data_IF_413860798684
#
_entry.id   IF_413860798684
#
_cell.length_a   1.000
_cell.length_b   1.000
_cell.length_c   1.000
_cell.angle_alpha   90.00
_cell.angle_beta   90.00
_cell.angle_gamma   90.00
#
_symmetry.space_group_name_H-M   'P 1'
#
loop_
_entity.id
_entity.type
_entity.pdbx_description
1 polymer ?
#
# COMPACT_ATOMS: atom_id res chain seq x y z
N UNK A 1 7.99 -5.09 0.90
CA UNK A 1 8.63 -4.92 2.52
C UNK A 1 8.32 -4.02 3.09
N UNK A 2 7.34 -3.50 4.25
CA UNK A 2 7.70 -2.55 5.09
C UNK A 2 8.51 -2.37 5.91
N UNK A 3 8.81 -0.45 5.66
CA UNK A 3 9.88 0.05 6.64
C UNK A 3 9.53 0.30 7.53
N UNK A 4 10.02 0.91 8.76
CA UNK A 4 9.32 1.81 10.03
C UNK A 4 10.63 3.31 9.91
N UNK A 5 9.66 3.88 9.78
CA UNK A 5 10.43 5.38 9.30
C UNK A 5 9.90 6.51 10.74
N UNK A 6 10.55 7.29 10.99
CA UNK A 6 9.60 8.23 12.07
C UNK A 6 9.28 9.40 10.68
N UNK A 7 8.28 10.29 11.11
CA UNK A 7 7.39 11.40 10.65
C UNK A 7 7.36 12.40 11.41
N UNK A 8 7.41 13.25 11.01
CA UNK A 8 7.09 14.68 11.60
C UNK A 8 5.65 14.98 11.27
N UNK A 9 4.76 14.52 12.18
CA UNK A 9 3.06 14.54 12.00
C UNK A 9 2.78 15.82 12.75
N UNK A 10 1.72 16.36 11.93
CA UNK A 10 0.89 17.64 12.71
C UNK A 10 -0.63 17.07 12.38
N UNK A 11 -1.24 17.40 13.73
CA UNK A 11 -3.29 17.29 13.66
C UNK A 11 -3.73 18.59 14.37
N UNK A 12 -4.92 18.87 14.12
CA UNK A 12 -6.04 19.63 14.10
C UNK A 12 -6.66 19.66 15.20
N UNK A 13 -6.85 20.18 16.32
CA UNK A 13 -7.78 20.15 17.01
C UNK A 13 -8.52 21.27 17.26
N UNK A 14 -9.98 20.99 17.07
CA UNK A 14 -11.08 21.75 17.00
C UNK A 14 -11.64 22.22 18.67
N UNK A 15 -11.80 23.54 19.17
CA UNK A 15 -12.34 24.14 20.21
C UNK A 15 -12.82 23.08 21.02
N UNK A 16 -14.15 22.61 20.33
CA UNK A 16 -15.17 21.51 20.72
C UNK A 16 -14.54 20.31 21.45
N UNK A 17 -13.29 19.93 20.80
CA UNK A 17 -12.16 18.55 21.39
C UNK A 17 -11.50 19.10 22.27
N UNK A 18 -11.67 19.99 22.95
CA UNK A 18 -10.19 20.31 24.11
C UNK A 18 -11.02 19.58 25.04
N UNK A 19 -12.08 19.27 25.68
CA UNK A 19 -12.43 18.83 26.89
C UNK A 19 -12.31 17.63 26.92
N UNK A 20 -11.92 16.71 26.12
CA UNK A 20 -10.94 15.05 26.30
C UNK A 20 -9.93 15.13 26.11
N UNK A 21 -9.38 13.75 26.85
CA UNK A 21 -7.95 13.85 27.14
C UNK A 21 -7.10 14.04 26.08
N UNK A 22 -5.75 14.76 25.42
CA UNK A 22 -5.44 14.72 24.73
C UNK A 22 -4.37 13.42 24.16
N UNK A 23 -3.94 12.53 25.35
CA UNK A 23 -3.24 11.16 25.24
C UNK A 23 -4.31 10.51 24.53
N UNK A 24 -5.88 10.31 24.79
CA UNK A 24 -6.53 9.37 24.05
C UNK A 24 -6.99 9.71 22.44
N UNK A 25 -7.08 11.59 22.19
CA UNK A 25 -7.88 12.23 20.78
C UNK A 25 -6.62 11.75 20.07
N UNK A 26 -5.35 12.55 20.05
CA UNK A 26 -4.04 12.29 19.82
C UNK A 26 -3.99 11.31 19.09
N UNK A 27 -3.61 10.21 19.48
CA UNK A 27 -3.59 8.93 18.48
C UNK A 27 -4.80 8.96 17.52
N UNK A 28 -5.72 8.51 17.99
CA UNK A 28 -6.90 8.82 16.67
C UNK A 28 -6.58 9.80 15.57
N UNK A 29 -6.37 11.09 15.97
CA UNK A 29 -6.71 11.50 14.99
C UNK A 29 -5.04 11.53 13.95
N UNK A 30 -4.19 11.13 14.50
CA UNK A 30 -2.62 10.97 13.87
C UNK A 30 -3.10 9.70 12.47
N UNK A 31 -3.91 8.55 13.64
CA UNK A 31 -4.31 7.37 12.85
C UNK A 31 -5.57 7.70 11.44
N UNK A 32 -6.20 8.80 12.00
CA UNK A 32 -7.14 9.29 10.81
C UNK A 32 -6.38 9.76 9.79
N UNK A 33 -5.50 10.78 9.87
CA UNK A 33 -4.68 11.60 8.94
C UNK A 33 -4.10 10.51 8.00
N UNK A 34 -3.25 9.91 8.76
CA UNK A 34 -1.81 9.51 8.43
C UNK A 34 -1.96 7.86 7.91
N UNK A 35 -2.85 7.11 8.38
CA UNK A 35 -3.19 5.48 7.65
C UNK A 35 -3.81 5.89 6.30
N UNK A 36 -2.89 5.56 5.35
CA UNK A 36 -3.36 5.26 4.07
C UNK A 36 -1.96 5.85 3.49
N UNK A 37 -2.31 5.72 1.25
CA UNK A 37 -1.57 6.05 1.23
C UNK A 37 -1.45 7.87 1.06
N UNK A 38 -0.04 8.55 0.87
CA UNK A 38 0.54 9.94 0.49
C UNK A 38 1.74 9.71 -0.17
N UNK A 39 1.36 10.69 -1.26
CA UNK A 39 3.11 10.90 -2.06
C UNK A 39 4.19 10.93 -1.50
N UNK A 40 4.29 11.52 0.00
CA UNK A 40 5.32 11.93 0.88
C UNK A 40 5.80 10.65 1.20
N UNK A 41 4.88 9.77 2.12
CA UNK A 41 5.45 8.94 3.00
C UNK A 41 5.15 7.75 2.32
N UNK A 42 4.30 7.22 1.50
CA UNK A 42 4.34 5.87 1.02
C UNK A 42 2.71 5.85 1.14
N UNK A 43 2.44 4.33 1.24
CA UNK A 43 1.14 3.95 2.17
C UNK A 43 1.94 3.20 3.77
N UNK A 44 1.57 4.45 4.90
CA UNK A 44 1.32 4.47 6.44
C UNK A 44 -0.05 3.21 6.56
N UNK A 45 0.93 1.91 7.16
CA UNK A 45 0.21 0.92 6.96
C UNK A 45 -0.19 0.85 8.67
N UNK A 46 0.81 1.46 9.58
CA UNK A 46 0.40 1.02 11.43
C UNK A 46 1.31 2.39 11.49
N UNK A 47 0.44 2.94 12.82
CA UNK A 47 1.09 4.28 13.52
C UNK A 47 1.56 3.06 14.96
N UNK A 48 2.84 2.99 15.05
CA UNK A 48 3.95 2.46 16.22
C UNK A 48 4.30 3.33 17.45
N UNK A 49 4.32 4.30 17.56
CA UNK A 49 4.97 5.33 18.61
C UNK A 49 4.60 6.41 18.50
N UNK A 50 4.07 7.43 18.75
CA UNK A 50 3.90 8.93 19.08
C UNK A 50 5.26 9.16 20.10
N UNK A 51 5.49 10.39 19.82
CA UNK A 51 6.38 11.36 20.51
C UNK A 51 5.51 12.10 21.85
N UNK A 52 6.08 11.75 22.89
CA UNK A 52 4.86 12.87 23.96
C UNK A 52 5.44 13.84 23.71
N UNK A 53 6.77 14.27 23.17
CA UNK A 53 7.13 15.69 22.94
C UNK A 53 6.33 16.42 21.62
N UNK A 54 5.20 17.32 22.22
CA UNK A 54 4.66 17.97 21.11
C UNK A 54 5.19 19.22 21.13
N UNK A 55 4.68 20.10 20.68
CA UNK A 55 4.80 21.34 20.15
C UNK A 55 2.87 21.83 20.08
N UNK A 56 2.59 22.56 20.78
CA UNK A 56 0.88 23.69 20.37
C UNK A 56 1.39 24.87 19.70
N UNK A 57 0.49 24.90 18.75
CA UNK A 57 0.15 26.49 18.69
C UNK A 57 -0.85 26.73 18.11
N UNK A 58 -1.89 27.90 18.37
CA UNK A 58 -3.50 28.52 18.46
C UNK A 58 -3.21 29.14 16.89
N UNK A 59 -4.11 28.81 15.92
CA UNK A 59 -4.50 29.62 14.80
C UNK A 59 -5.71 30.38 15.49
N UNK A 60 -4.98 31.79 15.37
CA UNK A 60 -5.62 33.17 15.46
C UNK A 60 -7.01 33.30 14.98
N UNK A 61 -7.18 33.07 13.40
CA UNK A 61 -8.29 33.27 12.80
C UNK A 61 -9.51 32.22 12.76
N UNK A 62 -9.44 30.27 13.54
CA UNK A 62 -10.16 29.95 13.54
C UNK A 62 -10.10 29.15 15.13
N UNK A 63 -9.09 29.76 15.60
CA UNK A 63 -9.13 28.81 17.71
C UNK A 63 -8.77 27.77 17.49
N UNK A 64 -8.23 27.19 16.56
CA UNK A 64 -8.06 25.17 16.44
C UNK A 64 -6.78 25.78 16.96
N UNK A 65 -6.22 24.25 17.91
CA UNK A 65 -5.09 24.17 18.12
C UNK A 65 -4.15 23.17 17.18
N UNK A 66 -3.10 23.49 16.69
CA UNK A 66 -2.32 22.78 16.05
C UNK A 66 -1.61 21.80 16.77
N UNK A 67 -1.08 20.78 16.79
CA UNK A 67 -0.44 20.05 17.46
C UNK A 67 0.88 19.11 16.29
N UNK A 68 1.62 19.36 16.66
CA UNK A 68 3.15 19.35 16.17
C UNK A 68 3.63 17.77 16.62
N UNK A 69 4.30 16.76 16.10
CA UNK A 69 4.85 15.74 16.99
C UNK A 69 5.73 15.13 16.12
N UNK A 70 6.28 14.02 16.47
CA UNK A 70 6.98 12.71 15.60
C UNK A 70 6.31 11.30 15.96
N UNK A 71 5.97 10.63 14.62
CA UNK A 71 5.25 9.68 15.15
C UNK A 71 6.77 8.30 13.94
N UNK A 72 6.44 7.31 14.54
CA UNK A 72 7.22 6.19 14.23
C UNK A 72 5.96 5.36 13.71
N UNK A 73 6.34 5.22 12.36
CA UNK A 73 5.06 4.86 11.21
C UNK A 73 5.78 3.48 10.97
N UNK A 74 5.26 2.37 10.33
CA UNK A 74 5.24 1.54 9.46
C UNK A 74 4.36 1.81 7.73
N UNK A 75 5.66 1.87 7.13
CA UNK A 75 4.92 2.19 5.85
C UNK A 75 5.47 1.22 4.69
N UNK A 76 4.85 1.33 3.57
CA UNK A 76 5.32 0.46 2.36
C UNK A 76 5.42 1.74 1.46
N UNK A 77 6.07 1.51 0.86
CA UNK A 77 6.95 2.78 -0.44
C UNK A 77 7.15 2.23 -1.00
N UNK A 78 6.23 2.47 -2.37
CA UNK A 78 6.93 1.27 -4.23
C UNK A 78 7.91 2.57 -4.86
N UNK A 79 8.94 1.40 -4.84
CA UNK A 79 9.63 2.22 -5.31
C UNK A 79 10.42 1.59 -6.74
N UNK A 80 10.82 1.76 -7.87
CA UNK A 80 11.53 1.48 -9.40
C UNK A 80 12.57 0.78 -8.73
N UNK A 81 12.80 -0.72 -9.30
CA UNK A 81 13.76 -1.48 -9.22
C UNK A 81 13.80 -2.33 -7.64
N UNK A 82 12.69 -2.27 -6.43
CA UNK A 82 12.33 -2.68 -5.39
C UNK A 82 11.29 -4.15 -6.30
N UNK A 83 11.65 -5.06 -5.65
CA UNK A 83 11.07 -6.50 -5.53
C UNK A 83 10.16 -6.56 -4.51
N UNK A 84 8.88 -6.72 -4.58
CA UNK A 84 7.94 -6.85 -3.72
C UNK A 84 6.86 -8.15 -4.10
N UNK A 85 6.92 -8.47 -2.88
CA UNK A 85 5.44 -10.16 -2.77
C UNK A 85 4.75 -9.12 -2.51
N UNK A 86 3.61 -9.72 -4.01
CA UNK A 86 2.15 -9.47 -4.21
C UNK A 86 1.56 -10.26 -3.56
N UNK A 87 0.41 -9.90 -3.93
CA UNK A 87 -1.33 -11.46 -4.54
C UNK A 87 -1.68 -10.99 -5.58
N UNK A 88 -2.05 -12.12 -6.44
CA UNK A 88 -2.74 -11.74 -7.56
C UNK A 88 -4.40 -12.28 -7.14
N UNK A 89 -4.87 -10.91 -7.95
CA UNK A 89 -6.35 -10.72 -7.70
C UNK A 89 -6.90 -10.77 -8.71
N UNK A 90 -6.53 -10.48 -9.60
CA UNK A 90 -7.26 -10.96 -11.49
C UNK A 90 -6.32 -11.08 -12.41
N UNK A 91 -7.02 -11.62 -12.96
CA UNK A 91 -5.83 -12.35 -14.60
C UNK A 91 -6.71 -12.08 -15.44
N UNK A 92 -6.25 -11.42 -16.60
CA UNK A 92 -7.15 -10.99 -17.94
C UNK A 92 -5.90 -11.23 -19.09
N UNK A 93 -6.08 -11.21 -19.76
CA UNK A 93 -5.37 -11.75 -21.32
C UNK A 93 -4.50 -11.02 -21.70
N UNK A 94 -4.64 -9.25 -21.10
CA UNK A 94 -3.36 -8.53 -21.48
C UNK A 94 -2.46 -8.28 -20.07
N UNK A 95 -2.97 -9.18 -19.34
CA UNK A 95 -1.60 -9.00 -17.72
C UNK A 95 -2.56 -9.22 -16.90
N UNK A 96 -1.99 -8.98 -15.28
CA UNK A 96 -2.58 -9.29 -13.78
C UNK A 96 -2.49 -8.18 -13.33
N UNK A 97 -3.72 -8.02 -12.48
CA UNK A 97 -3.84 -7.22 -11.42
C UNK A 97 -3.33 -7.86 -10.04
N UNK A 98 -2.64 -7.54 -9.61
CA UNK A 98 -2.07 -7.77 -8.06
C UNK A 98 -2.02 -6.83 -7.15
N UNK A 99 -1.86 -6.89 -5.66
CA UNK A 99 -2.02 -5.61 -4.89
C UNK A 99 -0.88 -6.32 -3.76
N UNK A 100 -0.47 -5.37 -2.83
CA UNK A 100 0.40 -5.18 -1.82
C UNK A 100 -0.40 -4.35 -0.92
N UNK A 101 -0.99 -5.41 0.52
CA UNK A 101 -1.67 -5.07 1.54
C UNK A 101 -2.80 -4.66 0.76
N UNK A 102 -4.04 -3.47 1.26
CA UNK A 102 -4.91 -3.25 0.87
C UNK A 102 -4.84 -1.72 -0.47
N UNK A 103 -3.85 -1.33 -0.43
CA UNK A 103 -3.97 -0.01 -1.01
C UNK A 103 -3.32 0.28 -1.85
N UNK A 104 -2.12 -0.50 -2.36
CA UNK A 104 -1.39 -0.65 -3.53
C UNK A 104 -1.48 -2.00 -4.73
N UNK A 105 -1.96 -1.44 -5.82
CA UNK A 105 -2.24 -1.78 -7.01
C UNK A 105 -1.61 -1.86 -7.82
N UNK A 106 -1.16 -3.06 -8.39
CA UNK A 106 0.37 -3.67 -9.43
C UNK A 106 -0.88 -3.90 -10.65
N UNK A 107 -0.37 -3.47 -11.61
CA UNK A 107 -0.79 -3.94 -13.17
C UNK A 107 0.39 -4.33 -13.85
N UNK A 108 0.10 -5.70 -14.17
CA UNK A 108 1.89 -6.63 -14.47
C UNK A 108 1.16 -6.74 -15.96
N UNK A 109 1.72 -6.20 -17.26
CA UNK A 109 1.60 -6.54 -18.60
C UNK A 109 1.89 -7.92 -19.11
N UNK A 110 1.09 -8.15 -19.55
CA UNK A 110 1.77 -9.35 -20.43
C UNK A 110 2.78 -9.42 -21.30
N UNK A 111 3.14 -8.11 -22.00
CA UNK A 111 4.24 -7.59 -22.75
C UNK A 111 5.84 -7.39 -21.67
N UNK A 112 5.44 -7.67 -20.59
CA UNK A 112 6.75 -7.85 -19.26
C UNK A 112 6.95 -9.51 -18.94
N UNK A 113 5.98 -9.99 -19.41
CA UNK A 113 6.10 -11.46 -19.11
C UNK A 113 6.66 -12.63 -19.74
N UNK A 114 7.56 -12.50 -20.17
CA UNK A 114 8.31 -13.30 -21.01
C UNK A 114 8.04 -14.37 -21.01
N UNK A 115 8.02 -15.17 -21.84
CA UNK A 115 7.56 -17.05 -21.76
C UNK A 115 6.29 -17.48 -21.12
N UNK A 116 5.47 -16.25 -20.85
CA UNK A 116 3.79 -17.24 -20.36
C UNK A 116 3.12 -16.69 -21.33
N UNK A 117 2.12 -17.27 -21.12
CA UNK A 117 1.03 -17.96 -22.08
C UNK A 117 -0.01 -17.45 -21.51
N UNK A 118 -1.10 -16.85 -21.87
CA UNK A 118 -2.45 -16.65 -21.14
C UNK A 118 -3.44 -18.20 -21.35
N UNK A 119 -4.11 -18.58 -20.60
CA UNK A 119 -5.09 -20.34 -20.68
C UNK A 119 -6.06 -19.00 -20.12
N UNK A 120 -7.24 -19.55 -21.40
CA UNK A 120 -8.44 -19.20 -20.36
C UNK A 120 -9.18 -21.17 -21.11
N UNK A 121 -9.78 -21.09 -19.76
CA UNK A 121 -10.17 -22.71 -19.52
C UNK A 121 -10.78 -23.54 -20.42
N UNK A 122 -10.64 -24.08 -20.85
CA UNK A 122 -11.30 -25.47 -22.10
C UNK A 122 -10.65 -26.67 -21.83
N UNK A 123 -9.87 -26.94 -20.95
CA UNK A 123 -9.26 -28.13 -21.07
C UNK A 123 -9.45 -28.97 -19.00
N UNK A 124 -9.70 -30.10 -19.35
CA UNK A 124 -9.72 -30.99 -18.58
C UNK A 124 -9.26 -31.16 -17.42
N UNK A 125 -8.20 -30.42 -17.27
CA UNK A 125 -7.14 -30.21 -16.15
C UNK A 125 -7.43 -28.89 -15.06
N UNK A 126 -7.74 -27.57 -15.54
CA UNK A 126 -8.20 -26.81 -14.91
C UNK A 126 -9.71 -26.28 -14.85
N UNK A 127 -10.73 -26.08 -14.21
CA UNK A 127 -11.90 -25.70 -13.96
C UNK A 127 -11.37 -24.35 -14.22
N UNK A 128 -12.36 -23.56 -15.36
CA UNK A 128 -12.61 -22.48 -15.39
C UNK A 128 -12.06 -20.91 -14.97
N UNK A 129 -11.03 -21.20 -14.61
CA UNK A 129 -10.17 -20.18 -13.99
C UNK A 129 -8.62 -19.98 -14.85
N UNK A 130 -8.93 -18.37 -15.18
CA UNK A 130 -7.67 -17.99 -15.86
C UNK A 130 -6.15 -17.88 -15.34
N UNK A 131 -5.62 -18.53 -15.79
CA UNK A 131 -4.25 -18.32 -15.49
C UNK A 131 -3.24 -18.32 -16.31
N UNK A 132 -1.96 -17.63 -16.52
CA UNK A 132 -0.96 -17.51 -16.99
C UNK A 132 0.17 -18.78 -16.43
N UNK A 133 0.52 -19.16 -17.72
CA UNK A 133 1.32 -21.15 -17.74
C UNK A 133 3.01 -20.58 -18.44
N UNK A 134 3.80 -20.57 -18.37
CA UNK A 134 5.08 -20.71 -19.02
C UNK A 134 5.54 -21.97 -19.22
N UNK A 135 5.22 -22.64 -20.46
CA UNK A 135 5.54 -23.56 -20.81
C UNK A 135 7.45 -24.11 -21.04
N UNK A 136 7.96 -22.88 -20.91
CA UNK A 136 9.44 -23.15 -20.95
C UNK A 136 10.53 -23.51 -20.00
N UNK A 137 9.76 -23.86 -18.89
CA UNK A 137 10.32 -23.85 -17.79
C UNK A 137 10.18 -25.36 -17.64
N UNK A 138 10.82 -26.30 -18.21
CA UNK A 138 10.56 -27.77 -17.76
C UNK A 138 11.79 -28.41 -16.78
N UNK A 139 11.34 -28.99 -15.61
CA UNK A 139 9.97 -30.43 -16.06
C UNK A 139 8.33 -29.74 -15.60
N UNK A 140 8.82 -28.39 -14.68
CA UNK A 140 7.53 -28.27 -14.34
C UNK A 140 6.97 -26.94 -14.54
N UNK A 141 6.41 -26.71 -15.28
CA UNK A 141 5.71 -25.23 -15.69
C UNK A 141 5.34 -24.50 -14.58
N UNK A 142 6.11 -23.27 -14.91
CA UNK A 142 5.43 -21.94 -13.81
C UNK A 142 3.85 -21.77 -14.95
N UNK A 143 3.17 -21.62 -12.78
CA UNK A 143 1.45 -21.13 -13.33
C UNK A 143 1.47 -20.22 -12.61
N UNK A 144 0.69 -19.06 -12.80
CA UNK A 144 0.62 -17.83 -12.29
C UNK A 144 -1.12 -18.04 -11.92
N UNK A 145 -1.43 -17.95 -10.85
CA UNK A 145 -3.16 -18.43 -10.49
C UNK A 145 -3.80 -17.46 -9.71
N UNK A 146 -4.87 -16.79 -9.63
CA UNK A 146 -5.47 -16.29 -8.49
C UNK A 146 -5.18 -16.52 -7.15
N UNK A 147 -4.81 -15.66 -6.40
CA UNK A 147 -4.81 -15.41 -4.92
C UNK A 147 -3.05 -15.94 -4.35
N UNK A 148 -2.34 -16.11 -6.01
CA UNK A 148 -1.42 -16.92 -5.46
C UNK A 148 -0.35 -15.54 -5.21
N UNK A 149 0.65 -15.81 -4.28
CA UNK A 149 1.78 -14.64 -3.50
C UNK A 149 2.71 -14.80 -5.02
N UNK A 150 3.22 -14.04 -5.97
CA UNK A 150 4.52 -13.71 -6.41
C UNK A 150 5.13 -12.67 -6.24
N UNK A 151 6.72 -12.68 -6.79
CA UNK A 151 7.45 -11.15 -6.80
C UNK A 151 7.51 -10.66 -8.04
N UNK A 152 7.49 -9.46 -7.40
CA UNK A 152 7.90 -9.06 -8.92
C UNK A 152 8.82 -7.46 -8.47
N UNK A 153 9.09 -7.18 -9.25
CA UNK A 153 10.09 -5.85 -9.76
C UNK A 153 9.20 -4.88 -9.97
N UNK A 154 9.43 -3.46 -9.28
CA UNK A 154 8.76 -2.34 -10.09
C UNK A 154 9.58 -1.91 -10.87
N UNK A 155 9.10 -1.59 -12.40
CA UNK A 155 9.37 -0.78 -13.70
C UNK A 155 8.74 0.67 -13.35
N UNK A 156 7.76 0.79 -12.91
CA UNK A 156 6.82 2.15 -12.52
C UNK A 156 6.18 2.34 -11.60
N UNK A 157 5.86 3.53 -10.82
CA UNK A 157 5.15 3.88 -9.55
C UNK A 157 4.71 5.01 -9.98
N UNK A 158 3.15 4.61 -10.32
CA UNK A 158 2.09 5.94 -10.17
C UNK A 158 1.50 6.26 -8.55
N UNK A 159 1.25 7.92 -8.45
CA UNK A 159 0.37 8.02 -7.08
C UNK A 159 -0.86 8.67 -7.82
N UNK A 160 -1.41 8.32 -8.04
CA UNK A 160 -3.12 8.88 -7.89
C UNK A 160 -4.41 8.76 -6.60
N UNK A 161 -5.23 9.90 -6.64
CA UNK A 161 -6.08 9.53 -5.70
C UNK A 161 -5.78 8.73 -4.55
N UNK A 162 -5.15 9.20 -3.61
CA UNK A 162 -4.32 8.65 -2.36
C UNK A 162 -4.11 7.05 -2.29
N UNK A 163 -4.07 6.42 -4.46
CA UNK A 163 -3.21 5.33 -4.21
C UNK A 163 -2.08 5.03 -4.87
N UNK A 164 -1.54 4.00 -4.95
CA UNK A 164 -0.20 3.97 -5.34
C UNK A 164 -0.76 2.55 -6.26
#
# INVERSE_FOLDING_TARGET
MSDIVLIDAQVVLAPSELHENLSTILPIKLEQKYIGCNKEYGCVVRLHKIDNNYTTEIDGNSGNILIYTKCLVERILPEVRKIFKCTVHMIFNHGIFAQIGENIKILIPKTTMSGYEFLQSGDDQYPDIPIFKNSRKQPHPDIISKHQKIDIEIVEVKYNNHRY
#
